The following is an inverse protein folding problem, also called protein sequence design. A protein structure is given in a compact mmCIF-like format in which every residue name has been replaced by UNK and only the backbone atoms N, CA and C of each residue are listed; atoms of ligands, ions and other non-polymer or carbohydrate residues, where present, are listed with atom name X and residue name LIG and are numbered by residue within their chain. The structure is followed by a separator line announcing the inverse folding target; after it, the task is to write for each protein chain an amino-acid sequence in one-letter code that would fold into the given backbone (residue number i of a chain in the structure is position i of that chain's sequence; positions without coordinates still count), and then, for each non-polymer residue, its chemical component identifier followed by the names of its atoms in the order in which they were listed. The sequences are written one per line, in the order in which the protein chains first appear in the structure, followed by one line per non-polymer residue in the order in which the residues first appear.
data_IF_492956648621
#
_entry.id   IF_492956648621
#
_cell.length_a   1.000
_cell.length_b   1.000
_cell.length_c   1.000
_cell.angle_alpha   90.00
_cell.angle_beta   90.00
_cell.angle_gamma   90.00
#
_symmetry.space_group_name_H-M   'P 1'
#
loop_
_entity.id
_entity.type
_entity.pdbx_description
1 polymer ?
#
# COMPACT_ATOMS: atom_id res chain seq x y z
N UNK A 1 8.58 13.42 10.08
CA UNK A 1 9.10 12.81 11.16
C UNK A 1 7.55 12.57 12.27
N UNK A 2 7.03 13.43 12.06
CA UNK A 2 5.47 12.94 13.04
C UNK A 2 4.31 11.77 12.56
N UNK A 3 4.84 11.42 11.52
CA UNK A 3 4.33 10.25 10.94
C UNK A 3 4.62 8.82 11.39
N UNK A 4 6.29 8.79 11.69
CA UNK A 4 6.96 7.79 12.06
C UNK A 4 6.98 7.52 13.76
N UNK A 5 6.44 8.84 14.56
CA UNK A 5 6.11 9.16 15.73
C UNK A 5 4.84 8.72 16.04
N UNK A 6 3.81 8.61 14.98
CA UNK A 6 2.43 8.22 15.31
C UNK A 6 2.83 6.48 15.22
N UNK A 7 3.58 6.16 14.45
CA UNK A 7 3.64 4.80 13.86
C UNK A 7 4.27 4.15 15.60
N UNK A 8 4.87 4.60 16.00
CA UNK A 8 5.54 4.18 17.26
C UNK A 8 4.56 4.61 18.64
N UNK A 9 3.96 5.30 18.40
CA UNK A 9 2.69 5.61 19.90
C UNK A 9 1.68 4.07 19.31
N UNK A 10 1.41 3.97 18.02
CA UNK A 10 0.56 3.13 18.01
C UNK A 10 1.19 1.71 18.22
N UNK A 11 2.50 1.29 17.85
CA UNK A 11 3.20 0.22 17.98
C UNK A 11 3.58 0.16 19.78
N UNK A 12 3.07 1.45 20.85
CA UNK A 12 3.42 1.08 22.27
C UNK A 12 1.95 0.48 22.84
N UNK A 13 1.30 0.17 21.77
CA UNK A 13 -0.32 -0.31 22.32
C UNK A 13 -0.73 -1.59 21.84
N UNK A 14 0.70 -1.98 21.50
CA UNK A 14 0.52 -3.26 20.63
C UNK A 14 -0.64 -4.09 20.29
N UNK A 15 -1.19 -3.79 19.11
CA UNK A 15 -2.40 -3.96 18.20
C UNK A 15 -2.02 -5.35 17.69
N UNK A 16 -3.34 -5.69 17.21
CA UNK A 16 -3.30 -7.06 16.36
C UNK A 16 -3.40 -6.53 14.82
N UNK A 17 -4.08 -5.12 14.10
CA UNK A 17 -4.00 -5.09 13.20
C UNK A 17 -3.69 -3.13 12.98
N UNK A 18 -2.31 -3.05 12.52
CA UNK A 18 -2.30 -1.68 12.27
C UNK A 18 -3.26 -1.10 10.85
N UNK A 19 -3.74 0.10 10.89
CA UNK A 19 -4.10 0.66 9.69
C UNK A 19 -3.63 1.96 9.42
N UNK A 20 -3.56 2.01 8.39
CA UNK A 20 -2.65 3.40 7.42
C UNK A 20 -3.24 3.96 6.27
N UNK A 21 -3.44 5.08 6.22
CA UNK A 21 -4.27 5.78 4.78
C UNK A 21 -3.81 6.94 4.70
N UNK A 22 -3.34 6.68 3.26
CA UNK A 22 -2.36 7.40 2.74
C UNK A 22 -0.83 7.96 3.43
N UNK A 23 -0.27 7.27 4.17
CA UNK A 23 0.82 7.21 5.15
C UNK A 23 1.99 8.22 4.65
N UNK A 24 2.04 8.49 2.96
CA UNK A 24 3.16 9.36 2.81
C UNK A 24 2.59 10.39 1.94
N UNK A 25 1.39 10.79 2.16
CA UNK A 25 0.56 11.15 1.30
C UNK A 25 1.08 13.35 1.31
N UNK A 26 1.23 13.54 2.66
CA UNK A 26 1.60 14.75 2.85
C UNK A 26 3.48 14.86 3.51
N UNK A 27 4.18 13.96 2.94
CA UNK A 27 5.51 14.19 3.81
C UNK A 27 6.46 14.33 2.08
N UNK A 28 7.50 14.85 2.42
CA UNK A 28 8.45 15.09 1.71
C UNK A 28 9.14 13.98 0.78
N UNK A 29 9.38 13.76 -0.26
CA UNK A 29 10.08 12.96 -0.56
C UNK A 29 11.12 12.37 -0.11
N UNK A 30 11.96 13.38 0.84
CA UNK A 30 12.81 12.73 1.68
C UNK A 30 12.68 11.64 2.74
N UNK A 31 11.39 12.12 2.89
CA UNK A 31 10.54 11.51 4.31
C UNK A 31 9.65 10.15 3.84
N UNK A 32 9.31 10.08 2.57
CA UNK A 32 8.65 9.40 2.08
C UNK A 32 9.61 7.66 2.67
N UNK A 33 10.73 7.47 1.96
CA UNK A 33 11.43 6.66 1.95
C UNK A 33 11.85 5.86 3.55
N UNK A 34 11.76 7.18 4.88
CA UNK A 34 12.06 6.42 6.14
C UNK A 34 10.79 5.76 6.09
N UNK A 35 9.57 6.03 5.74
CA UNK A 35 8.24 6.04 6.61
C UNK A 35 7.63 4.50 6.09
N UNK A 36 8.23 4.21 4.55
CA UNK A 36 8.32 3.02 4.03
C UNK A 36 8.81 1.99 4.08
N UNK A 37 10.06 2.31 4.96
CA UNK A 37 10.87 1.55 5.71
C UNK A 37 10.64 1.04 7.05
N UNK A 38 10.29 1.86 7.25
CA UNK A 38 9.50 1.61 8.35
C UNK A 38 8.18 0.46 8.58
N UNK A 39 7.46 0.84 7.80
CA UNK A 39 6.11 0.02 7.30
C UNK A 39 7.03 -1.13 6.49
N UNK A 40 7.52 -1.38 5.87
CA UNK A 40 8.17 -2.46 5.47
C UNK A 40 8.94 -3.42 6.18
N UNK A 41 9.64 -2.47 7.66
CA UNK A 41 10.20 -3.71 8.56
C UNK A 41 9.08 -4.81 9.42
N UNK A 42 8.00 -3.81 9.56
CA UNK A 42 6.51 -4.27 10.30
C UNK A 42 5.86 -5.86 9.35
N UNK A 43 5.88 -5.16 8.13
CA UNK A 43 5.93 -6.24 7.51
C UNK A 43 6.58 -7.61 7.55
N UNK A 44 7.71 -7.19 7.51
CA UNK A 44 8.61 -8.57 7.68
C UNK A 44 8.30 -9.25 9.16
N UNK A 45 8.13 -8.29 9.90
CA UNK A 45 7.88 -9.07 11.39
C UNK A 45 6.48 -9.49 11.68
N UNK A 46 5.83 -9.63 10.72
CA UNK A 46 4.69 -10.41 10.45
C UNK A 46 3.48 -9.42 11.15
N UNK A 47 3.39 -8.42 11.08
CA UNK A 47 2.47 -7.47 11.49
C UNK A 47 1.28 -7.38 10.61
N UNK A 48 0.49 -7.21 11.01
CA UNK A 48 -0.98 -7.36 10.30
C UNK A 48 -1.42 -6.05 9.67
N UNK A 49 -1.50 -5.57 8.63
CA UNK A 49 -1.98 -3.63 8.43
C UNK A 49 -2.27 -3.96 6.93
N UNK A 50 -3.24 -3.19 7.00
CA UNK A 50 -4.49 -2.89 6.26
C UNK A 50 -3.69 -1.20 5.27
N UNK A 51 -2.90 -1.23 4.44
CA UNK A 51 -2.54 -0.14 3.62
C UNK A 51 -3.42 0.69 2.78
N UNK A 52 -4.24 2.04 2.57
CA UNK A 52 -4.74 2.72 1.25
C UNK A 52 -3.42 3.45 1.34
N UNK A 53 -2.96 3.54 -0.10
CA UNK A 53 -1.53 4.18 -0.86
C UNK A 53 -1.75 3.73 -1.78
N UNK A 54 -1.31 5.23 -2.94
CA UNK A 54 -1.09 5.42 -3.99
C UNK A 54 0.31 4.94 -4.54
N UNK A 55 1.25 4.29 -3.43
CA UNK A 55 2.38 4.77 -3.54
C UNK A 55 2.72 2.75 -4.29
N UNK A 56 2.53 2.28 -5.24
CA UNK A 56 2.61 1.07 -6.02
C UNK A 56 4.19 0.28 -5.60
N UNK A 57 5.02 1.23 -5.82
CA UNK A 57 6.20 0.80 -5.41
C UNK A 57 6.51 -0.02 -4.02
N UNK A 58 5.85 0.32 -2.67
CA UNK A 58 5.60 -0.05 -1.70
C UNK A 58 4.55 -1.56 -1.99
N UNK A 59 3.49 -0.91 -2.25
CA UNK A 59 2.32 -2.24 -2.21
C UNK A 59 3.25 -3.49 -2.76
N UNK A 60 3.84 -3.03 -4.41
CA UNK A 60 4.78 -4.32 -5.06
C UNK A 60 5.33 -5.04 -4.17
N UNK A 61 6.48 -4.30 -3.25
CA UNK A 61 6.98 -5.09 -2.34
C UNK A 61 6.61 -5.92 -1.18
N UNK A 62 5.45 -5.13 -1.00
CA UNK A 62 5.21 -5.71 0.40
C UNK A 62 3.65 -6.62 0.72
N UNK A 63 2.97 -5.98 0.05
CA UNK A 63 1.60 -6.40 0.32
C UNK A 63 1.18 -8.00 -0.50
N UNK A 64 0.76 -8.64 0.23
CA UNK A 64 0.02 -10.06 0.03
C UNK A 64 -1.12 -10.27 -1.13
N UNK A 65 -2.01 -9.04 -0.59
CA UNK A 65 -3.37 -8.61 -0.87
C UNK A 65 -3.82 -7.69 -1.33
N UNK A 66 -4.04 -7.67 -2.54
CA UNK A 66 -4.42 -5.93 -3.31
C UNK A 66 -5.81 -5.98 -3.58
N UNK A 67 -6.58 -4.97 -3.54
CA UNK A 67 -7.79 -4.60 -3.26
C UNK A 67 -7.62 -3.43 -4.23
N UNK A 68 -8.33 -3.33 -5.52
CA UNK A 68 -8.48 -1.67 -6.05
C UNK A 68 -10.37 -1.22 -6.43
N UNK A 69 -9.95 -0.18 -5.56
CA UNK A 69 -11.28 0.51 -5.55
C UNK A 69 -11.46 1.94 -6.37
N UNK A 70 -12.42 1.73 -7.60
CA UNK A 70 -12.70 2.89 -8.34
C UNK A 70 -13.52 3.99 -7.19
N UNK A 71 -13.59 5.40 -7.59
CA UNK A 71 -14.12 6.57 -7.50
C UNK A 71 -15.84 6.18 -6.55
N UNK A 72 -16.04 5.27 -7.29
CA UNK A 72 -17.55 5.08 -6.78
C UNK A 72 -17.41 4.05 -5.57
N UNK A 73 -16.15 3.93 -5.23
CA UNK A 73 -16.36 2.60 -3.84
C UNK A 73 -16.62 1.23 -4.20
N UNK A 74 -16.80 1.11 -5.86
CA UNK A 74 -17.12 -0.30 -5.87
C UNK A 74 -15.26 -0.90 -5.99
N UNK A 75 -15.40 -2.32 -5.30
CA UNK A 75 -14.44 -2.55 -5.55
C UNK A 75 -14.25 -3.59 -7.02
N UNK A 76 -13.04 -3.33 -7.82
CA UNK A 76 -12.64 -3.80 -9.17
C UNK A 76 -11.97 -5.01 -9.29
N UNK A 77 -11.18 -5.11 -8.21
CA UNK A 77 -10.41 -6.58 -7.91
C UNK A 77 -9.95 -6.20 -6.76
N UNK A 78 -9.92 -7.36 -6.27
CA UNK A 78 -9.49 -8.64 -5.04
C UNK A 78 -8.45 -9.55 -5.21
N UNK A 79 -7.66 -9.98 -5.25
CA UNK A 79 -6.28 -10.72 -5.56
C UNK A 79 -5.33 -10.84 -5.16
N UNK A 80 -4.39 -11.78 -5.24
CA UNK A 80 -2.82 -11.60 -4.88
C UNK A 80 -2.02 -10.58 -5.42
N UNK A 81 -0.86 -9.81 -4.80
CA UNK A 81 0.06 -9.32 -5.23
C UNK A 81 0.43 -9.77 -6.63
N UNK A 82 0.82 -10.85 -6.96
CA UNK A 82 1.16 -11.39 -8.05
C UNK A 82 -0.10 -11.55 -9.16
N UNK A 83 -1.14 -12.05 -9.22
CA UNK A 83 -2.41 -11.84 -10.24
C UNK A 83 -1.96 -10.40 -10.55
N UNK A 84 -2.16 -9.43 -9.38
CA UNK A 84 -2.44 -7.72 -9.58
C UNK A 84 -1.36 -7.47 -10.78
N UNK A 85 -0.12 -7.28 -10.40
CA UNK A 85 0.89 -6.34 -10.70
C UNK A 85 1.40 -6.94 -11.87
N UNK A 86 1.13 -8.96 -12.09
CA UNK A 86 2.06 -9.71 -13.00
C UNK A 86 1.19 -9.88 -14.11
N UNK A 87 -0.45 -10.50 -13.88
CA UNK A 87 -1.19 -11.12 -14.87
C UNK A 87 -1.98 -9.68 -15.05
N UNK A 88 -1.88 -8.65 -15.69
CA UNK A 88 -2.58 -7.25 -16.54
C UNK A 88 -3.48 -7.83 -17.13
N UNK A 89 -3.53 -8.65 -17.65
CA UNK A 89 -4.30 -9.35 -19.24
C UNK A 89 -5.51 -9.83 -18.55
N UNK A 90 -5.43 -10.79 -17.17
CA UNK A 90 -6.30 -11.01 -16.51
C UNK A 90 -7.85 -9.63 -15.76
N UNK A 91 -7.39 -8.58 -15.72
CA UNK A 91 -7.87 -7.58 -14.99
C UNK A 91 -8.62 -7.39 -16.23
N UNK A 92 -9.89 -6.13 -15.11
CA UNK A 92 -10.76 -5.48 -16.07
C UNK A 92 -10.30 -4.61 -16.50
N UNK A 93 -10.82 -3.73 -17.46
CA UNK A 93 -10.20 -2.55 -18.68
C UNK A 93 -9.66 -1.46 -17.30
N UNK A 94 -10.56 -0.93 -16.73
CA UNK A 94 -10.23 0.56 -15.68
C UNK A 94 -8.70 0.18 -14.61
N UNK A 95 -8.80 -1.42 -14.70
CA UNK A 95 -7.55 -1.58 -13.83
C UNK A 95 -6.48 -1.74 -14.52
N UNK A 96 -6.34 -1.87 -16.06
CA UNK A 96 -5.67 -2.06 -17.06
C UNK A 96 -5.21 -0.64 -17.39
N UNK A 97 -5.84 0.17 -17.41
CA UNK A 97 -6.17 1.40 -17.86
C UNK A 97 -4.90 2.33 -16.81
N UNK A 98 -5.54 1.69 -15.44
CA UNK A 98 -4.36 2.40 -13.73
C UNK A 98 -2.79 2.01 -13.81
N UNK A 99 -3.01 -0.20 -13.91
CA UNK A 99 -1.82 -0.06 -14.40
C UNK A 99 -0.82 0.18 -15.21
N UNK A 100 -1.17 0.57 -16.67
CA UNK A 100 -0.22 1.36 -17.71
C UNK A 100 -0.08 2.61 -17.44
N UNK A 101 -0.74 3.39 -16.92
CA UNK A 101 -0.59 4.68 -16.40
C UNK A 101 0.86 4.94 -15.49
N UNK A 102 0.58 3.80 -14.41
CA UNK A 102 1.65 3.84 -13.60
C UNK A 102 2.95 3.12 -14.27
N UNK A 103 3.01 1.86 -14.87
CA UNK A 103 4.15 1.41 -15.48
C UNK A 103 4.82 1.98 -17.06
N UNK A 104 4.23 3.02 -17.30
CA UNK A 104 4.71 3.71 -18.37
C UNK A 104 5.51 4.67 -17.92
N UNK A 105 5.69 5.62 -16.08
CA UNK A 105 6.72 6.40 -15.59
C UNK A 105 7.38 5.46 -15.17
#
# INVERSE_FOLDING_TARGET
QQQRVAIARALCMDPIVMLFDEPTSALDPEMVGEVLDVMMSLAKEGMTMAVVTHEMGFAKKVANRVIFIDVGGHILEDCSKDEFFNHPENRQPRTKDFLNKILAH
#
